data_IF_129551359234
#
_entry.id   IF_129551359234
#
_cell.length_a   1.000
_cell.length_b   1.000
_cell.length_c   1.000
_cell.angle_alpha   90.00
_cell.angle_beta   90.00
_cell.angle_gamma   90.00
#
_symmetry.space_group_name_H-M   'P 1'
#
loop_
_entity.id
_entity.type
_entity.pdbx_description
1 polymer ?
#
# COMPACT_ATOMS: atom_id res chain seq x y z
N UNK A 1 11.16 7.54 -8.10
CA UNK A 1 9.20 7.85 -8.07
C UNK A 1 8.44 8.16 -9.26
N UNK A 2 7.45 7.91 -8.53
CA UNK A 2 6.51 7.46 -9.71
C UNK A 2 5.22 8.37 -9.57
N UNK A 3 4.43 8.53 -10.35
CA UNK A 3 3.11 8.91 -9.81
C UNK A 3 2.01 7.88 -10.49
N UNK A 4 0.78 7.37 -9.79
CA UNK A 4 0.38 6.25 -10.47
C UNK A 4 -1.43 6.95 -10.15
N UNK A 5 -2.42 7.18 -11.04
CA UNK A 5 -3.86 7.21 -10.78
C UNK A 5 -4.54 5.94 -10.06
N UNK A 6 -5.03 5.93 -9.05
CA UNK A 6 -5.54 5.07 -8.03
C UNK A 6 -7.24 5.26 -7.74
N UNK A 7 -7.85 4.49 -7.58
CA UNK A 7 -9.38 4.32 -7.42
C UNK A 7 -9.02 4.30 -5.57
N UNK A 8 -9.70 4.90 -4.42
CA UNK A 8 -10.12 5.25 -3.53
C UNK A 8 -10.02 3.74 -2.77
N UNK A 9 -10.48 2.54 -3.28
CA UNK A 9 -10.31 1.32 -3.39
C UNK A 9 -8.95 0.67 -3.08
N UNK A 10 -8.42 0.78 -4.04
CA UNK A 10 -6.69 0.42 -4.47
C UNK A 10 -5.85 0.95 -3.21
N UNK A 11 -6.01 2.19 -2.86
CA UNK A 11 -5.45 2.92 -1.96
C UNK A 11 -5.88 2.20 -0.58
N UNK A 12 -7.11 2.32 0.03
CA UNK A 12 -7.33 1.30 0.84
C UNK A 12 -7.15 0.45 1.37
N UNK A 13 -6.46 -0.28 0.00
CA UNK A 13 -5.83 -2.07 -0.10
C UNK A 13 -4.25 -1.73 0.13
N UNK A 14 -3.55 -1.01 -0.24
CA UNK A 14 -2.84 -0.70 -0.13
C UNK A 14 -1.99 -0.48 1.04
N UNK A 15 -2.36 0.75 1.33
CA UNK A 15 -2.43 1.51 2.83
C UNK A 15 -2.93 0.61 4.03
N UNK A 16 -3.73 -0.27 4.03
CA UNK A 16 -3.82 -1.76 4.47
C UNK A 16 -2.98 -2.26 5.44
N UNK A 17 -2.60 -2.85 3.74
CA UNK A 17 -1.50 -3.79 3.61
C UNK A 17 -0.20 -3.59 4.01
N UNK A 18 0.13 -2.05 4.08
CA UNK A 18 1.51 -1.89 4.61
C UNK A 18 1.71 -1.75 5.91
N UNK A 19 -0.14 -1.20 6.58
CA UNK A 19 0.15 -1.16 7.92
C UNK A 19 0.13 -2.33 8.48
N UNK A 20 -0.60 -3.42 7.89
CA UNK A 20 -0.68 -4.77 8.61
C UNK A 20 0.97 -5.92 8.52
N UNK A 21 1.82 -5.04 7.63
CA UNK A 21 2.66 -5.71 7.73
C UNK A 21 3.90 -4.93 8.93
N UNK A 22 4.05 -3.37 8.78
CA UNK A 22 4.50 -2.96 9.65
C UNK A 22 3.90 -3.16 11.34
N UNK A 23 2.73 -4.00 11.58
CA UNK A 23 2.30 -4.23 12.52
C UNK A 23 2.48 -5.69 13.04
N UNK A 24 3.34 -6.76 12.22
CA UNK A 24 3.27 -7.95 12.76
C UNK A 24 4.61 -8.01 12.37
N UNK A 25 5.73 -6.36 12.16
CA UNK A 25 7.06 -6.90 12.43
C UNK A 25 7.42 -5.79 13.30
N UNK A 26 8.81 -6.29 13.65
CA UNK A 26 9.54 -5.54 14.76
C UNK A 26 10.93 -5.18 14.00
N UNK A 27 10.07 -3.96 13.27
CA UNK A 27 11.19 -3.02 12.10
C UNK A 27 12.90 -2.40 13.16
N UNK A 28 13.69 -2.55 12.50
CA UNK A 28 15.02 -1.31 13.19
C UNK A 28 13.85 -0.07 12.51
N UNK A 29 15.03 0.80 13.42
CA UNK A 29 15.03 2.15 12.91
C UNK A 29 14.66 2.78 11.69
N UNK A 30 15.72 2.12 10.54
CA UNK A 30 16.37 2.27 9.66
C UNK A 30 15.01 2.03 8.57
N UNK A 31 14.56 0.52 8.89
CA UNK A 31 13.49 0.54 8.13
C UNK A 31 12.26 0.69 8.52
N UNK A 32 11.86 1.04 9.79
CA UNK A 32 10.67 1.84 10.18
C UNK A 32 10.53 3.23 9.09
N UNK A 33 11.67 3.82 9.24
CA UNK A 33 11.45 4.98 8.09
C UNK A 33 11.34 5.14 6.49
N UNK A 34 12.41 4.19 6.63
CA UNK A 34 12.15 3.76 4.88
C UNK A 34 10.17 3.40 4.76
N UNK A 35 10.02 2.52 5.37
CA UNK A 35 8.52 2.17 5.26
C UNK A 35 7.69 2.61 5.57
N UNK A 36 7.59 3.76 6.57
CA UNK A 36 7.03 5.41 6.55
C UNK A 36 7.14 5.92 5.56
N UNK A 37 8.39 6.28 4.90
CA UNK A 37 8.20 7.28 3.60
C UNK A 37 7.45 6.21 2.70
N UNK A 38 7.54 4.90 1.98
CA UNK A 38 6.47 4.61 1.64
C UNK A 38 5.20 4.63 1.66
N UNK A 39 4.76 4.03 2.67
CA UNK A 39 3.12 4.63 3.57
C UNK A 39 2.73 6.02 3.48
N UNK A 40 3.38 6.86 3.91
CA UNK A 40 2.65 8.13 3.81
C UNK A 40 2.09 8.56 2.62
N UNK A 41 2.50 8.02 1.66
CA UNK A 41 2.48 8.71 0.32
C UNK A 41 0.61 8.77 0.23
N UNK A 42 0.03 7.40 0.86
CA UNK A 42 -0.96 7.10 0.50
C UNK A 42 -2.12 7.66 1.92
N UNK A 43 -1.36 8.13 3.64
CA UNK A 43 -1.80 8.32 4.28
C UNK A 43 -2.54 9.38 4.11
N UNK A 44 -2.16 10.73 4.16
CA UNK A 44 -3.52 11.85 3.18
C UNK A 44 -4.45 11.47 3.10
N UNK A 45 -4.63 10.58 1.70
CA UNK A 45 -5.91 9.99 0.98
C UNK A 45 -6.60 9.27 1.46
N UNK A 46 -5.86 8.09 2.62
CA UNK A 46 -6.60 6.86 3.14
C UNK A 46 -7.22 7.67 4.20
N UNK A 47 -7.17 8.51 5.21
CA UNK A 47 -6.98 9.21 6.00
C UNK A 47 -8.23 10.16 5.43
N UNK A 48 -8.46 10.80 4.50
CA UNK A 48 -9.99 11.23 3.64
C UNK A 48 -10.59 10.74 3.92
N UNK A 49 -10.26 9.30 2.60
CA UNK A 49 -11.11 8.46 2.52
C UNK A 49 -11.61 7.35 3.63
N UNK A 50 -11.23 7.76 4.85
CA UNK A 50 -11.73 7.36 6.19
C UNK A 50 -12.66 8.31 6.83
N UNK A 51 -12.39 9.35 6.66
CA UNK A 51 -13.54 10.12 7.07
C UNK A 51 -14.52 10.63 6.23
N UNK A 52 -14.45 10.15 4.92
CA UNK A 52 -15.57 10.52 3.87
C UNK A 52 -16.41 9.33 4.10
N UNK A 53 -15.89 8.28 5.10
CA UNK A 53 -16.20 6.69 5.07
C UNK A 53 -17.39 7.30 5.97
N UNK A 54 -16.75 7.44 7.46
CA UNK A 54 -17.51 7.82 8.45
C UNK A 54 -19.01 8.94 8.58
N UNK A 55 -18.58 9.77 7.38
CA UNK A 55 -19.74 10.82 7.44
C UNK A 55 -20.53 9.69 7.07
N UNK A 56 -20.71 9.47 5.92
CA UNK A 56 -21.47 8.38 5.15
C UNK A 56 -22.28 7.17 6.27
N UNK A 57 -21.24 6.80 7.33
CA UNK A 57 -22.31 6.04 8.23
C UNK A 57 -22.90 6.59 9.61
N UNK A 58 -22.77 7.99 9.16
CA UNK A 58 -23.53 9.11 10.52
C UNK A 58 -24.27 10.21 9.48
N UNK A 59 -24.61 9.69 8.54
CA UNK A 59 -26.02 9.96 7.62
C UNK A 59 -27.01 9.54 7.81
N UNK A 60 -28.01 10.77 7.51
CA UNK A 60 -29.63 10.45 8.49
C UNK A 60 -30.08 9.15 7.41
N UNK A 61 -29.45 8.86 6.33
CA UNK A 61 -29.73 7.92 5.33
C UNK A 61 -29.80 6.44 6.07
N UNK A 62 -31.20 6.08 6.04
CA UNK A 62 -31.37 4.75 7.04
C UNK A 62 -31.40 3.22 5.62
N UNK A 63 -31.26 3.43 4.28
CA UNK A 63 -31.57 2.72 3.25
C UNK A 63 -30.29 2.48 3.37
N UNK A 64 -29.72 0.74 3.32
CA UNK A 64 -28.47 0.04 3.29
C UNK A 64 -28.29 0.02 2.34
N UNK A 65 -28.94 0.08 0.96
CA UNK A 65 -28.67 -0.18 -0.66
C UNK A 65 -28.16 1.13 -0.92
N UNK A 66 -28.41 2.42 -0.52
CA UNK A 66 -28.44 3.59 -0.77
C UNK A 66 -26.92 3.72 -0.67
N UNK A 67 -27.09 3.69 1.15
CA UNK A 67 -25.77 3.81 1.56
C UNK A 67 -24.46 3.31 0.90
N UNK A 68 -24.42 1.65 0.77
CA UNK A 68 -24.12 1.03 0.44
C UNK A 68 -23.75 1.66 -0.91
N UNK A 69 -24.44 1.79 -2.03
CA UNK A 69 -24.14 2.66 -3.39
C UNK A 69 -23.53 4.12 -3.38
N UNK A 70 -23.15 4.62 -2.35
CA UNK A 70 -22.56 5.83 -2.00
C UNK A 70 -21.12 5.55 -1.53
N UNK A 71 -21.12 4.43 -0.69
CA UNK A 71 -19.78 3.86 -0.99
C UNK A 71 -18.95 3.43 -1.45
N UNK A 72 -19.83 2.57 -2.72
CA UNK A 72 -19.19 1.80 -3.67
C UNK A 72 -18.86 3.25 -4.71
N UNK A 73 -19.93 4.31 -4.87
CA UNK A 73 -19.19 5.46 -5.45
C UNK A 73 -17.85 6.17 -5.13
N UNK A 74 -17.75 6.11 -3.81
CA UNK A 74 -16.86 6.49 -2.94
C UNK A 74 -15.40 5.52 -3.39
N UNK A 75 -15.79 4.42 -3.32
CA UNK A 75 -14.33 3.86 -3.54
C UNK A 75 -13.96 4.16 -4.82
N UNK A 76 -15.14 4.09 -5.68
CA UNK A 76 -14.88 4.39 -7.45
C UNK A 76 -14.01 5.32 -7.77
N UNK A 77 -13.83 6.57 -6.73
CA UNK A 77 -13.28 7.90 -7.29
C UNK A 77 -11.88 7.65 -7.84
N UNK A 78 -11.46 8.26 -8.63
CA UNK A 78 -9.56 7.99 -9.24
C UNK A 78 -9.04 9.33 -8.46
N UNK A 79 -8.09 9.13 -7.86
CA UNK A 79 -7.11 9.78 -7.04
C UNK A 79 -5.42 9.76 -8.24
N UNK A 80 -5.05 11.20 -7.91
CA UNK A 80 -3.42 10.80 -8.31
C UNK A 80 -2.80 10.34 -7.28
N UNK A 81 -1.78 9.63 -6.76
CA UNK A 81 -0.76 9.60 -5.90
C UNK A 81 0.65 9.97 -6.31
N UNK A 82 1.05 10.77 -5.61
CA UNK A 82 2.59 11.21 -6.19
C UNK A 82 3.60 10.81 -5.45
N UNK A 83 4.73 10.28 -6.01
CA UNK A 83 5.95 10.45 -5.34
C UNK A 83 5.83 8.89 -4.89
N UNK A 84 5.20 7.95 -5.51
CA UNK A 84 5.16 6.69 -5.10
C UNK A 84 6.95 5.67 -5.12
N UNK A 85 7.36 5.93 -3.64
CA UNK A 85 8.35 5.00 -3.81
C UNK A 85 8.25 3.40 -3.64
N UNK A 86 9.27 2.72 -3.68
CA UNK A 86 9.28 1.42 -3.86
C UNK A 86 10.12 0.75 -2.69
N UNK A 87 10.06 -0.46 -2.70
CA UNK A 87 11.11 -1.02 -1.58
C UNK A 87 11.81 -2.53 -2.25
N UNK A 88 13.10 -2.65 -2.61
CA UNK A 88 13.31 -3.59 -3.23
C UNK A 88 13.08 -5.29 -2.52
N UNK A 89 12.87 -6.02 -3.70
CA UNK A 89 12.32 -7.29 -3.12
C UNK A 89 13.10 -7.99 -1.59
N UNK A 90 14.26 -7.64 -2.11
CA UNK A 90 15.30 -8.28 -0.90
C UNK A 90 15.23 -7.76 0.53
N UNK A 91 14.31 -6.70 0.43
CA UNK A 91 14.54 -5.86 1.92
C UNK A 91 13.16 -6.91 2.66
N UNK A 92 12.43 -7.74 1.98
CA UNK A 92 11.72 -8.52 3.31
C UNK A 92 11.99 -9.49 3.08
N UNK A 93 13.32 -10.28 2.03
CA UNK A 93 14.15 -11.41 2.99
C UNK A 93 15.08 -10.91 3.42
N UNK A 94 14.97 -10.33 4.11
CA UNK A 94 16.11 -9.48 5.58
C UNK A 94 16.02 -9.65 6.98
N UNK A 95 16.25 -9.47 7.80
CA UNK A 95 15.72 -9.95 8.90
C UNK A 95 15.34 -9.18 10.14
N UNK A 96 14.56 -8.58 10.88
CA UNK A 96 14.08 -7.80 11.65
C UNK A 96 15.12 -7.13 12.92
N UNK A 97 14.42 -6.50 14.24
CA UNK A 97 15.25 -5.94 14.56
C UNK A 97 15.24 -7.44 15.98
N UNK A 98 14.82 -8.16 15.95
CA UNK A 98 14.95 -9.12 16.48
C UNK A 98 15.62 -10.67 15.96
N UNK A 99 15.92 -10.56 14.89
CA UNK A 99 16.94 -11.38 13.91
C UNK A 99 15.60 -12.17 13.78
N UNK A 100 14.82 -12.18 13.59
CA UNK A 100 13.94 -13.03 12.70
C UNK A 100 13.30 -12.36 11.31
N UNK A 101 12.95 -13.87 10.69
CA UNK A 101 12.52 -13.02 9.01
C UNK A 101 11.23 -12.27 9.17
N UNK A 102 11.73 -11.27 8.25
CA UNK A 102 10.57 -10.17 8.09
C UNK A 102 9.27 -11.33 7.36
N UNK A 103 8.11 -10.81 8.23
CA UNK A 103 7.11 -11.73 7.78
C UNK A 103 6.14 -11.16 6.81
N UNK A 104 5.65 -11.32 5.77
CA UNK A 104 5.39 -11.08 4.80
C UNK A 104 4.29 -12.49 3.83
N UNK A 105 2.95 -12.06 4.05
CA UNK A 105 2.42 -13.85 3.19
C UNK A 105 2.26 -13.47 1.80
N UNK A 106 2.01 -14.45 1.23
CA UNK A 106 2.08 -14.44 -0.08
C UNK A 106 0.40 -12.98 -0.68
N UNK A 107 -0.12 -13.21 -0.31
CA UNK A 107 -1.54 -11.91 -0.54
C UNK A 107 -0.84 -10.70 -0.65
N UNK A 108 -0.41 -10.02 0.52
CA UNK A 108 0.48 -8.97 0.75
C UNK A 108 1.61 -8.72 -0.25
N UNK A 109 2.32 -9.96 -0.40
CA UNK A 109 3.38 -9.54 -1.43
C UNK A 109 2.82 -9.08 -2.56
N UNK A 110 1.58 -10.18 -2.96
CA UNK A 110 0.75 -9.98 -4.25
C UNK A 110 0.34 -8.45 -4.63
N UNK A 111 -0.18 -8.01 -3.44
CA UNK A 111 -0.65 -6.83 -3.90
C UNK A 111 0.26 -5.64 -4.01
N UNK A 112 1.41 -5.46 -2.66
CA UNK A 112 2.58 -4.63 -3.38
C UNK A 112 3.31 -4.83 -4.59
N UNK A 113 3.39 -6.04 -5.13
CA UNK A 113 4.07 -6.32 -6.33
C UNK A 113 3.18 -5.46 -7.82
N UNK A 114 1.98 -6.44 -7.11
CA UNK A 114 0.81 -5.58 -8.34
C UNK A 114 1.13 -3.85 -8.66
N UNK A 115 0.96 -3.10 -7.19
CA UNK A 115 1.04 -1.38 -7.55
C UNK A 115 2.87 -1.06 -7.83
N UNK A 116 3.05 -1.92 -8.03
CA UNK A 116 4.86 -1.78 -7.83
C UNK A 116 5.47 -1.45 -6.30
N UNK A 117 4.92 -1.36 -5.41
CA UNK A 117 5.13 -0.80 -4.11
C UNK A 117 6.97 -1.05 -3.96
N UNK A 118 6.04 -2.74 -4.37
CA UNK A 118 7.94 -3.92 -4.27
C UNK A 118 8.46 -3.93 -5.64
N UNK A 119 9.39 -3.69 -5.65
CA UNK A 119 10.22 -3.20 -7.05
C UNK A 119 11.16 -4.96 -7.38
N UNK A 120 10.43 -5.54 -8.38
CA UNK A 120 10.76 -6.87 -8.95
C UNK A 120 12.35 -6.17 -9.29
N UNK A 121 13.25 -7.04 -9.11
CA UNK A 121 14.37 -7.17 -9.53
C UNK A 121 14.53 -8.03 -10.81
N UNK A 122 14.57 -7.39 -11.66
CA UNK A 122 14.35 -8.02 -13.44
C UNK A 122 15.94 -8.96 -13.20
N UNK A 123 15.83 -10.10 -13.86
CA UNK A 123 17.32 -10.22 -14.24
C UNK A 123 17.96 -9.81 -15.41
N UNK A 124 19.47 -9.06 -14.85
CA UNK A 124 19.96 -8.27 -15.23
C UNK A 124 20.55 -9.25 -16.87
N UNK A 125 19.17 -9.44 -18.11
CA UNK A 125 19.94 -10.30 -18.82
C UNK A 125 20.68 -8.91 -19.78
N UNK A 126 20.50 -7.82 -20.14
CA UNK A 126 20.80 -6.95 -20.56
C UNK A 126 22.53 -6.87 -20.94
N UNK A 127 22.76 -7.33 -19.50
CA UNK A 127 24.19 -7.86 -19.34
C UNK A 127 25.08 -8.84 -19.79
N UNK A 128 24.26 -9.22 -19.62
CA UNK A 128 25.00 -11.09 -20.49
C UNK A 128 24.92 -10.65 -21.55
N UNK A 129 25.89 -9.78 -21.99
CA UNK A 129 26.25 -9.45 -23.59
C UNK A 129 26.62 -10.69 -24.45
N UNK A 130 26.16 -11.05 -25.49
CA UNK A 130 26.34 -11.85 -26.38
C UNK A 130 27.67 -11.23 -27.29
N UNK A 131 28.37 -11.45 -27.64
CA UNK A 131 29.88 -11.28 -27.90
C UNK A 131 30.14 -11.38 -29.43
#
# INVERSE_FOLDING_TARGET
MEDKKLKLAEVKVIFETLKAIAAKNNLTFARQWRFREVSDVFKVTYDQLHEDSMALNKSDEKDLEILNGKYRELLNVEVEIKNIVSLPKSWFMEKDADGKQIMINGEEMDILMEYDIIEIEKPKVEEVKPE
#
